data_IF_374456104844
#
_entry.id   IF_374456104844
#
_cell.length_a   1.000
_cell.length_b   1.000
_cell.length_c   1.000
_cell.angle_alpha   90.00
_cell.angle_beta   90.00
_cell.angle_gamma   90.00
#
_symmetry.space_group_name_H-M   'P 1'
#
loop_
_entity.id
_entity.type
_entity.pdbx_description
1 polymer ?
#
# COMPACT_ATOMS: atom_id res chain seq x y z
N UNK A 1 -1.26 -18.46 5.74
CA UNK A 1 -1.23 -18.29 7.19
C UNK A 1 -2.40 -17.82 7.47
N UNK A 2 -3.10 -17.89 8.72
CA UNK A 2 -4.49 -17.60 9.21
C UNK A 2 -3.92 -16.69 10.01
N UNK A 3 -4.65 -15.18 10.10
CA UNK A 3 -4.71 -13.93 10.77
C UNK A 3 -5.93 -13.39 11.39
N UNK A 4 -5.92 -13.56 12.29
CA UNK A 4 -6.98 -12.70 12.92
C UNK A 4 -6.80 -11.40 13.15
N UNK A 5 -8.13 -10.89 12.54
CA UNK A 5 -8.24 -9.26 13.23
C UNK A 5 -9.16 -8.90 13.08
N UNK A 6 -9.55 -8.18 14.10
CA UNK A 6 -10.73 -7.52 14.61
C UNK A 6 -10.52 -6.02 15.17
N UNK A 7 -11.30 -5.19 15.42
CA UNK A 7 -11.14 -4.11 16.29
C UNK A 7 -12.41 -3.64 16.72
N UNK A 8 -12.44 -2.56 17.57
CA UNK A 8 -12.99 -2.41 18.44
C UNK A 8 -14.61 -2.30 18.03
N UNK A 9 -15.10 -1.62 16.87
CA UNK A 9 -16.20 -1.65 15.41
C UNK A 9 -16.13 -2.54 15.03
N UNK A 10 -15.01 -3.64 14.20
CA UNK A 10 -15.53 -4.27 13.63
C UNK A 10 -15.13 -6.20 14.52
N UNK A 11 -16.21 -6.80 13.98
CA UNK A 11 -15.84 -8.52 15.03
C UNK A 11 -14.60 -9.26 14.34
N UNK A 12 -14.08 -10.00 15.53
CA UNK A 12 -13.23 -11.34 14.71
C UNK A 12 -13.38 -11.85 13.51
N UNK A 13 -12.21 -11.48 12.62
CA UNK A 13 -12.40 -12.39 10.83
C UNK A 13 -11.11 -12.61 10.85
N UNK A 14 -11.00 -14.78 10.18
CA UNK A 14 -9.98 -14.70 9.87
C UNK A 14 -9.69 -14.63 8.14
N UNK A 15 -8.76 -13.74 8.18
CA UNK A 15 -8.14 -13.98 6.84
C UNK A 15 -7.20 -15.12 6.58
N UNK A 16 -6.79 -15.27 5.03
CA UNK A 16 -6.12 -16.42 4.79
C UNK A 16 -5.33 -15.72 3.94
N UNK A 17 -3.48 -15.43 4.01
CA UNK A 17 -2.76 -14.64 3.79
C UNK A 17 -1.95 -15.43 3.11
N UNK A 18 -1.09 -15.54 2.23
CA UNK A 18 -0.07 -16.83 1.11
C UNK A 18 0.94 -16.63 2.20
N UNK A 19 1.36 -15.60 2.89
CA UNK A 19 2.26 -15.34 4.10
C UNK A 19 2.07 -13.73 4.21
N UNK A 20 3.14 -13.50 5.55
CA UNK A 20 3.14 -11.96 6.01
C UNK A 20 4.44 -12.47 6.34
N UNK A 21 5.37 -10.95 5.41
CA UNK A 21 6.96 -10.81 5.33
C UNK A 21 7.14 -9.88 7.05
N UNK A 22 8.07 -9.95 7.79
CA UNK A 22 8.42 -9.41 8.82
C UNK A 22 9.75 -9.41 8.27
N UNK A 23 10.03 -7.92 8.83
CA UNK A 23 11.65 -7.20 8.83
C UNK A 23 12.18 -7.67 9.98
N UNK A 24 13.57 -7.78 10.35
CA UNK A 24 14.51 -7.60 11.30
C UNK A 24 15.28 -6.32 11.85
N UNK A 25 15.27 -5.09 10.85
CA UNK A 25 15.57 -4.25 10.31
C UNK A 25 14.96 -3.23 11.97
N UNK A 26 15.98 -2.83 12.58
CA UNK A 26 15.93 -2.10 14.26
C UNK A 26 14.99 -1.01 14.24
N UNK A 27 14.11 -0.60 12.87
CA UNK A 27 13.49 1.11 13.36
C UNK A 27 11.59 0.40 12.46
N UNK A 28 12.28 -0.79 11.88
CA UNK A 28 10.65 -1.67 11.34
C UNK A 28 9.97 -2.37 12.59
N UNK A 29 8.40 -2.16 12.68
CA UNK A 29 7.58 -2.71 13.38
C UNK A 29 6.92 -4.04 12.54
N UNK A 30 6.23 -4.63 13.25
CA UNK A 30 5.37 -5.80 12.75
C UNK A 30 4.01 -5.36 12.49
N UNK A 31 3.44 -4.38 13.31
CA UNK A 31 2.44 -3.57 13.43
C UNK A 31 2.25 -2.34 13.77
N UNK A 32 1.39 -1.54 12.71
CA UNK A 32 0.82 -0.08 13.36
C UNK A 32 -0.75 0.48 12.78
N UNK A 33 -0.90 0.93 13.21
CA UNK A 33 -2.84 1.51 13.32
C UNK A 33 -2.91 3.22 13.12
N UNK A 34 -3.29 3.61 12.50
CA UNK A 34 -3.46 4.99 12.01
C UNK A 34 -3.24 5.29 10.80
N UNK A 35 -2.13 6.40 10.60
CA UNK A 35 -2.28 7.01 9.73
C UNK A 35 -0.62 6.88 8.95
N UNK A 36 -0.29 6.76 7.47
CA UNK A 36 1.05 6.84 6.65
C UNK A 36 1.18 7.99 6.45
N UNK A 37 0.91 9.06 6.85
CA UNK A 37 1.46 10.90 6.23
C UNK A 37 2.66 10.93 6.27
N UNK A 38 3.27 10.49 6.97
CA UNK A 38 5.02 10.39 6.89
C UNK A 38 5.69 9.46 6.17
N UNK A 39 4.89 8.19 5.60
CA UNK A 39 5.69 7.17 4.79
C UNK A 39 6.15 6.49 5.74
N UNK A 40 7.20 5.75 4.99
CA UNK A 40 7.74 4.80 5.86
C UNK A 40 9.44 5.68 6.21
N UNK A 41 9.86 7.13 6.39
CA UNK A 41 10.63 7.12 7.40
C UNK A 41 11.06 6.67 8.57
N UNK A 42 10.37 6.86 9.10
CA UNK A 42 10.31 5.94 10.67
C UNK A 42 10.14 4.15 10.77
N UNK A 43 10.43 3.56 9.31
CA UNK A 43 10.43 1.54 9.31
C UNK A 43 9.29 1.48 8.39
N UNK A 44 9.43 0.12 8.22
CA UNK A 44 8.24 -0.42 7.63
C UNK A 44 7.60 -1.15 8.53
N UNK A 45 6.70 -1.71 8.05
CA UNK A 45 5.45 -2.14 9.01
C UNK A 45 4.82 -3.48 8.61
N UNK A 46 4.74 -4.61 8.72
CA UNK A 46 4.31 -6.09 8.35
C UNK A 46 2.60 -5.89 8.23
N UNK A 47 2.47 -5.24 9.03
CA UNK A 47 1.01 -5.30 9.19
C UNK A 47 0.52 -3.68 9.25
N UNK A 48 -0.71 -3.01 8.96
CA UNK A 48 -1.39 -1.69 9.25
C UNK A 48 -2.64 -1.50 9.22
N UNK A 49 -3.56 -1.17 9.96
CA UNK A 49 -5.03 -1.15 9.90
C UNK A 49 -5.02 0.84 9.98
N UNK A 50 -5.89 1.02 9.44
CA UNK A 50 -6.33 2.55 8.66
C UNK A 50 -7.06 2.59 7.17
N UNK A 51 -7.52 3.43 8.01
CA UNK A 51 -9.15 3.79 6.78
C UNK A 51 -8.28 4.14 5.42
N UNK A 52 -8.23 3.46 4.38
CA UNK A 52 -7.70 3.59 2.89
C UNK A 52 -8.51 4.28 2.12
N UNK A 53 -9.95 3.84 1.98
CA UNK A 53 -11.18 4.62 1.02
C UNK A 53 -11.69 5.86 1.45
N UNK A 54 -11.66 6.14 3.29
CA UNK A 54 -11.96 7.39 3.36
C UNK A 54 -13.79 7.15 3.50
N UNK A 55 -14.00 5.89 4.19
CA UNK A 55 -15.30 5.35 4.76
C UNK A 55 -15.75 5.56 6.20
N UNK A 56 -14.94 5.57 6.49
CA UNK A 56 -14.94 5.83 8.10
C UNK A 56 -14.49 4.34 9.20
N UNK A 57 -14.27 3.00 8.17
CA UNK A 57 -13.83 1.87 9.21
C UNK A 57 -12.65 1.46 8.49
N UNK A 58 -12.03 1.10 9.47
CA UNK A 58 -10.65 0.63 9.25
C UNK A 58 -10.47 -0.60 8.26
N UNK A 59 -9.64 -0.06 7.65
CA UNK A 59 -8.74 -1.40 6.45
C UNK A 59 -7.89 -1.86 6.95
N UNK A 60 -7.16 -2.93 6.22
CA UNK A 60 -6.06 -3.61 6.62
C UNK A 60 -5.40 -3.37 5.07
N UNK A 61 -3.60 -3.16 5.27
CA UNK A 61 -2.55 -3.54 4.09
C UNK A 61 -1.31 -4.65 5.46
N UNK A 62 -0.84 -5.81 4.42
CA UNK A 62 -0.28 -6.53 5.19
C UNK A 62 0.88 -6.79 3.96
N UNK A 63 2.00 -6.56 4.37
CA UNK A 63 3.52 -6.96 3.85
C UNK A 63 3.66 -8.42 3.14
N UNK A 64 3.73 -8.74 1.87
CA UNK A 64 3.11 -9.97 1.78
C UNK A 64 3.76 -10.35 0.67
N UNK A 65 4.90 -9.68 -0.31
CA UNK A 65 5.55 -9.43 -1.25
C UNK A 65 6.63 -8.60 -1.59
N UNK A 66 7.64 -8.54 -2.44
CA UNK A 66 8.90 -7.71 -2.95
C UNK A 66 8.52 -7.05 -3.94
N UNK A 67 7.62 -6.86 -4.68
CA UNK A 67 7.16 -6.37 -6.03
C UNK A 67 7.16 -5.38 -6.62
N UNK A 68 7.79 -4.29 -4.96
CA UNK A 68 8.01 -2.58 -5.44
C UNK A 68 9.22 -2.23 -5.99
N UNK A 69 9.24 -1.36 -6.25
CA UNK A 69 10.58 -0.49 -6.75
C UNK A 69 12.33 -1.40 -6.29
N UNK A 70 12.73 -2.40 -7.14
CA UNK A 70 13.99 -2.43 -6.10
C UNK A 70 13.83 -3.86 -5.68
N UNK A 71 12.44 -4.25 -5.29
CA UNK A 71 12.59 -5.43 -3.80
C UNK A 71 11.89 -4.72 -2.64
N UNK A 72 11.20 -3.68 -3.34
CA UNK A 72 10.27 -2.71 -1.69
C UNK A 72 9.43 -3.57 -1.21
N UNK A 73 8.74 -3.76 -0.26
CA UNK A 73 7.86 -3.59 0.27
C UNK A 73 6.43 -3.71 -1.18
N UNK A 74 5.76 -4.98 -1.47
CA UNK A 74 4.27 -5.27 -1.65
C UNK A 74 3.38 -5.33 -0.94
N UNK A 75 2.10 -5.45 -1.14
CA UNK A 75 1.10 -5.14 0.37
C UNK A 75 0.21 -5.67 -0.45
N UNK A 76 -0.68 -6.45 0.20
CA UNK A 76 -2.07 -6.77 0.00
C UNK A 76 -2.90 -6.39 0.96
N UNK A 77 -4.22 -5.92 0.11
CA UNK A 77 -5.08 -4.49 0.63
C UNK A 77 -6.55 -5.52 0.85
N UNK A 78 -7.01 -4.96 2.14
CA UNK A 78 -8.10 -5.23 2.48
C UNK A 78 -8.72 -4.55 2.50
N UNK A 79 -10.55 -4.32 2.41
CA UNK A 79 -11.10 -3.21 2.50
C UNK A 79 -12.56 -3.87 3.51
N UNK A 80 -12.91 -2.65 4.67
CA UNK A 80 -13.42 -3.68 5.10
C UNK A 80 -15.42 -3.25 4.64
N UNK A 81 -16.04 -4.07 4.20
CA UNK A 81 -17.05 -4.02 3.48
C UNK A 81 -18.57 -3.70 4.51
N UNK A 82 -18.99 -2.54 5.24
CA UNK A 82 -19.40 -2.41 5.97
C UNK A 82 -20.84 -3.24 5.99
N UNK A 83 -21.27 -3.30 4.46
CA UNK A 83 -21.87 -3.81 4.08
C UNK A 83 -22.49 -5.84 4.97
N UNK A 84 -21.27 -5.90 4.53
CA UNK A 84 -20.91 -7.64 3.88
C UNK A 84 -20.47 -7.92 5.57
N UNK A 85 -20.08 -6.99 6.01
CA UNK A 85 -19.35 -7.06 7.49
C UNK A 85 -17.75 -7.99 7.53
N UNK A 86 -17.36 -7.77 6.25
CA UNK A 86 -16.14 -8.63 5.80
C UNK A 86 -15.01 -7.73 5.65
N UNK A 87 -13.71 -7.95 5.76
CA UNK A 87 -12.64 -7.22 4.94
C UNK A 87 -12.57 -8.00 3.44
N UNK A 88 -12.32 -7.82 2.08
CA UNK A 88 -12.85 -7.86 1.06
C UNK A 88 -11.16 -7.88 0.32
N UNK A 89 -10.70 -8.52 0.15
CA UNK A 89 -9.50 -8.20 -0.81
C UNK A 89 -9.58 -7.60 -1.64
N UNK A 90 -8.80 -6.55 -1.75
CA UNK A 90 -8.89 -5.39 -2.97
C UNK A 90 -7.33 -5.37 -4.12
N UNK A 91 -7.81 -6.52 -4.89
CA UNK A 91 -6.89 -6.99 -6.15
C UNK A 91 -6.80 -5.84 -7.04
N UNK A 92 -7.77 -5.32 -7.51
CA UNK A 92 -7.65 -4.11 -7.85
C UNK A 92 -6.65 -2.96 -8.28
N UNK A 93 -6.25 -2.83 -6.96
CA UNK A 93 -5.25 -2.00 -6.42
C UNK A 93 -4.23 -2.39 -6.68
N UNK A 94 -3.62 -3.61 -6.53
CA UNK A 94 -2.31 -4.21 -7.01
C UNK A 94 -1.97 -4.19 -8.63
N UNK A 95 -3.06 -4.42 -9.12
CA UNK A 95 -3.29 -4.22 -10.34
C UNK A 95 -2.51 -2.50 -10.98
N UNK A 96 -2.78 -1.79 -10.42
CA UNK A 96 -2.59 -0.67 -10.84
C UNK A 96 -1.33 -0.15 -10.19
N UNK A 97 -0.35 -0.70 -9.46
CA UNK A 97 0.76 -0.08 -8.33
C UNK A 97 1.94 -0.68 -9.31
N UNK A 98 1.79 -1.76 -10.28
CA UNK A 98 2.48 -2.21 -10.95
C UNK A 98 4.30 -1.64 -11.16
N UNK A 99 4.86 -2.44 -9.73
CA UNK A 99 6.29 -2.08 -9.65
C UNK A 99 6.77 -0.73 -9.16
N UNK A 100 5.42 -0.37 -9.00
CA UNK A 100 5.95 0.89 -8.19
C UNK A 100 6.02 0.45 -6.27
N UNK A 101 6.74 1.36 -5.45
CA UNK A 101 6.75 1.41 -4.34
C UNK A 101 5.99 2.18 -3.70
N UNK A 102 5.36 1.94 -2.43
CA UNK A 102 4.07 2.74 -1.20
C UNK A 102 5.12 3.84 -0.82
N UNK A 103 4.88 5.17 -0.81
CA UNK A 103 5.59 5.91 -0.16
C UNK A 103 4.91 6.18 1.45
N UNK A 104 3.53 6.85 0.71
CA UNK A 104 2.69 6.93 2.03
C UNK A 104 1.22 7.09 1.88
N UNK A 105 0.50 7.12 2.29
CA UNK A 105 -0.96 7.82 2.37
C UNK A 105 -1.12 8.91 3.21
N UNK A 106 -1.93 9.97 2.28
CA UNK A 106 -2.32 11.24 2.56
C UNK A 106 -3.63 11.25 2.13
N UNK A 107 -4.67 11.08 3.88
CA UNK A 107 -6.58 11.32 3.02
C UNK A 107 -6.98 10.74 2.20
N UNK A 108 -6.47 9.38 2.54
CA UNK A 108 -7.15 8.64 1.35
C UNK A 108 -6.40 8.15 0.19
N UNK A 109 -5.13 9.25 -0.33
CA UNK A 109 -4.42 9.16 -1.70
C UNK A 109 -3.05 8.35 -1.10
N UNK A 110 -3.13 7.59 -1.66
CA UNK A 110 -2.05 6.89 -1.87
C UNK A 110 -0.87 7.02 -2.88
N UNK A 111 0.26 7.65 -2.31
CA UNK A 111 1.17 7.98 -3.42
C UNK A 111 2.37 6.78 -3.98
N UNK A 112 2.47 6.61 -4.73
CA UNK A 112 3.83 5.68 -5.08
C UNK A 112 4.61 6.19 -5.95
N UNK A 113 6.22 5.53 -5.58
CA UNK A 113 7.49 5.70 -7.01
C UNK A 113 8.01 4.44 -7.49
N UNK A 114 8.27 4.30 -8.57
CA UNK A 114 8.99 3.66 -8.75
C UNK A 114 10.65 4.04 -9.60
N UNK A 115 11.35 3.47 -9.43
CA UNK A 115 12.56 3.50 -10.72
C UNK A 115 12.75 2.73 -11.11
N UNK A 116 13.96 2.38 -12.56
CA UNK A 116 14.19 1.93 -13.35
C UNK A 116 15.54 1.92 -14.15
N UNK A 117 16.67 1.37 -13.43
CA UNK A 117 17.81 1.33 -13.69
C UNK A 117 18.45 2.58 -13.15
N UNK A 118 19.37 3.33 -14.11
CA UNK A 118 19.93 4.55 -14.20
C UNK A 118 19.12 6.06 -13.98
N UNK A 119 18.44 5.81 -15.47
CA UNK A 119 17.43 7.25 -15.70
C UNK A 119 15.88 7.30 -15.58
N UNK A 120 15.17 6.16 -15.30
CA UNK A 120 13.63 6.18 -15.41
C UNK A 120 13.41 6.33 -13.97
N UNK A 121 12.29 7.48 -13.58
CA UNK A 121 11.57 7.61 -12.69
C UNK A 121 10.42 7.45 -13.02
N UNK A 122 9.37 7.31 -11.96
CA UNK A 122 7.97 8.18 -11.65
C UNK A 122 7.24 8.09 -10.24
N UNK A 123 5.96 8.20 -10.56
CA UNK A 123 5.68 8.77 -9.52
C UNK A 123 3.93 8.31 -10.10
N UNK A 124 3.17 7.50 -8.98
CA UNK A 124 1.77 7.32 -9.04
C UNK A 124 0.79 7.81 -8.42
N UNK A 125 -0.37 8.51 -8.17
CA UNK A 125 -1.24 8.56 -6.59
C UNK A 125 -2.88 7.73 -7.21
N UNK A 126 -2.80 7.01 -6.43
CA UNK A 126 -4.05 6.62 -6.38
C UNK A 126 -4.84 6.72 -5.27
N UNK A 127 -6.58 6.85 -5.73
CA UNK A 127 -7.44 7.23 -4.79
C UNK A 127 -8.36 5.88 -4.42
N UNK A 128 -9.51 5.71 -4.06
CA UNK A 128 -10.30 5.03 -4.05
C UNK A 128 -11.74 6.15 -3.98
N UNK A 129 -12.66 5.34 -5.07
CA UNK A 129 -13.85 5.98 -5.22
C UNK A 129 -14.85 4.78 -4.90
N UNK A 130 -15.12 5.09 -3.46
CA UNK A 130 -15.81 3.92 -2.79
C UNK A 130 -14.83 2.85 -2.97
N UNK A 131 -14.96 1.53 -3.23
CA UNK A 131 -14.04 0.53 -2.61
C UNK A 131 -13.02 0.14 -3.99
N UNK A 132 -13.39 1.07 -5.10
CA UNK A 132 -12.38 0.97 -6.30
C UNK A 132 -11.56 1.65 -6.60
N UNK A 133 -10.15 1.12 -6.88
CA UNK A 133 -8.99 2.04 -6.88
C UNK A 133 -8.95 2.89 -8.43
N UNK A 134 -8.17 4.40 -8.22
CA UNK A 134 -8.68 5.17 -9.48
C UNK A 134 -7.17 5.93 -9.41
N UNK A 135 -6.83 5.82 -10.60
CA UNK A 135 -5.27 6.39 -10.65
C UNK A 135 -5.37 8.03 -11.11
N UNK A 136 -5.04 8.91 -9.81
CA UNK A 136 -5.65 10.38 -9.99
C UNK A 136 -4.51 11.34 -10.63
N UNK A 137 -3.13 10.92 -10.35
CA UNK A 137 -1.92 11.36 -11.11
C UNK A 137 -0.67 10.00 -11.32
N UNK A 138 -0.18 10.24 -12.54
CA UNK A 138 1.00 9.74 -12.94
C UNK A 138 1.72 10.49 -13.74
N UNK A 139 3.38 10.32 -13.45
CA UNK A 139 4.20 11.00 -14.45
C UNK A 139 5.60 9.95 -14.65
N UNK A 140 5.96 9.86 -15.85
CA UNK A 140 6.97 8.87 -15.93
C UNK A 140 8.08 10.03 -16.79
N UNK A 141 9.67 9.95 -16.39
CA UNK A 141 10.57 10.26 -16.38
C UNK A 141 11.81 9.62 -17.18
N UNK A 142 12.43 9.97 -18.12
CA UNK A 142 13.54 9.63 -18.39
C UNK A 142 14.75 10.67 -18.72
N UNK A 143 15.25 10.46 -17.69
CA UNK A 143 17.10 11.29 -18.00
C UNK A 143 17.53 11.46 -18.76
N UNK A 144 17.71 9.79 -19.30
CA UNK A 144 18.70 9.81 -20.44
C UNK A 144 18.24 10.37 -21.67
N UNK A 145 17.06 10.57 -21.81
CA UNK A 145 16.52 10.90 -23.55
C UNK A 145 16.67 12.72 -22.99
N UNK A 146 16.23 13.38 -22.19
CA UNK A 146 16.61 14.56 -21.34
C UNK A 146 17.77 15.23 -21.93
N UNK A 147 19.15 14.22 -22.11
CA UNK A 147 20.68 14.52 -21.89
C UNK A 147 20.80 15.11 -23.20
N UNK A 148 20.11 14.18 -24.69
CA UNK A 148 20.13 14.70 -25.38
C UNK A 148 19.54 16.26 -26.29
N UNK A 149 19.37 17.13 -25.51
CA UNK A 149 18.98 18.54 -25.81
C UNK A 149 19.68 19.82 -24.87
N UNK A 150 21.22 19.46 -24.74
CA UNK A 150 21.71 20.40 -23.73
C UNK A 150 23.72 20.59 -24.66
#
# INVERSE_FOLDING_TARGET
MRLAVSTPDIAEQHLQLPEVIFSDHENDASANRGTLEQGFAWGKYSLMLLDLNNDGHEDLMAWTGFDGSYGDPSYTYFLYDADAKAFVENTAIQALVEMHSLSRVVDGQFEFWYRSGPCERGEKSIRFEGNVPRVIKSSDENSCTNADQG
#
